data_IF_721270305993
#
_entry.id   IF_721270305993
#
_cell.length_a   1.000
_cell.length_b   1.000
_cell.length_c   1.000
_cell.angle_alpha   90.00
_cell.angle_beta   90.00
_cell.angle_gamma   90.00
#
_symmetry.space_group_name_H-M   'P 1'
#
loop_
_entity.id
_entity.type
_entity.pdbx_description
1 polymer ?
#
# COMPACT_ATOMS: atom_id res chain seq x y z
N UNK A 1 16.32 -1.84 -5.57
CA UNK A 1 15.50 -1.48 -5.18
C UNK A 1 14.98 -0.29 -4.93
N UNK A 2 13.33 -0.23 -5.15
CA UNK A 2 12.87 1.33 -5.71
C UNK A 2 12.80 2.02 -4.02
N UNK A 3 13.30 3.18 -3.96
CA UNK A 3 13.60 4.09 -2.98
C UNK A 3 12.08 4.21 -2.41
N UNK A 4 11.77 4.24 -1.18
CA UNK A 4 10.64 4.48 -0.62
C UNK A 4 10.00 6.10 -1.03
N UNK A 5 10.77 6.79 -1.29
CA UNK A 5 10.66 8.51 -1.66
C UNK A 5 9.67 8.13 -3.34
N UNK A 6 10.28 7.48 -4.30
CA UNK A 6 9.66 6.88 -5.18
C UNK A 6 8.25 6.28 -5.35
N UNK A 7 8.23 5.72 -4.51
CA UNK A 7 6.77 4.86 -3.92
C UNK A 7 6.04 5.95 -3.50
N UNK A 8 6.09 7.01 -2.50
CA UNK A 8 5.39 7.91 -1.98
C UNK A 8 4.93 8.84 -2.80
N UNK A 9 5.86 8.85 -4.19
CA UNK A 9 5.83 9.78 -5.45
C UNK A 9 4.55 9.26 -6.38
N UNK A 10 4.95 7.75 -6.79
CA UNK A 10 3.90 7.25 -7.32
C UNK A 10 2.40 6.78 -6.73
N UNK A 11 2.24 6.57 -5.17
CA UNK A 11 1.15 6.67 -4.55
C UNK A 11 0.82 8.64 -4.68
N UNK A 12 1.28 9.51 -4.81
CA UNK A 12 0.72 10.61 -4.16
C UNK A 12 -0.30 11.09 -5.89
N UNK A 13 1.28 10.61 -7.17
CA UNK A 13 0.55 10.88 -8.37
C UNK A 13 -0.82 9.83 -8.85
N UNK A 14 -0.76 8.99 -7.82
CA UNK A 14 -2.02 8.09 -8.14
C UNK A 14 -3.13 8.38 -7.93
N UNK A 15 -3.42 9.51 -6.13
CA UNK A 15 -4.17 10.27 -5.81
C UNK A 15 -4.53 11.49 -6.80
N UNK A 16 -3.54 12.35 -6.46
CA UNK A 16 -3.57 13.36 -6.66
C UNK A 16 -3.43 14.48 -8.36
N UNK A 17 -2.78 13.05 -9.20
CA UNK A 17 -2.39 13.13 -10.98
C UNK A 17 -4.08 13.04 -11.78
N UNK A 18 -4.52 14.06 -12.21
CA UNK A 18 -5.84 13.97 -13.08
C UNK A 18 -5.27 13.21 -14.30
N UNK A 19 -4.55 13.36 -14.58
CA UNK A 19 -4.28 12.56 -16.26
C UNK A 19 -4.68 10.80 -16.28
N UNK A 20 -4.96 10.61 -16.72
CA UNK A 20 -6.15 8.95 -16.78
C UNK A 20 -4.08 8.38 -17.22
N UNK A 21 -3.55 8.61 -17.99
CA UNK A 21 -2.62 7.37 -18.42
C UNK A 21 -1.15 7.59 -17.09
N UNK A 22 -0.87 8.96 -16.62
CA UNK A 22 -0.10 8.67 -15.68
C UNK A 22 -0.63 8.00 -14.37
N UNK A 23 -2.23 8.38 -14.02
CA UNK A 23 -2.61 7.54 -12.93
C UNK A 23 -2.49 5.74 -13.24
N UNK A 24 -2.63 5.21 -14.78
CA UNK A 24 -2.64 4.03 -15.04
C UNK A 24 -1.23 3.40 -14.74
N UNK A 25 -0.15 4.24 -15.43
CA UNK A 25 1.16 3.66 -15.24
C UNK A 25 1.49 3.84 -13.62
N UNK A 26 1.44 4.74 -12.81
CA UNK A 26 1.07 4.77 -11.27
C UNK A 26 0.52 3.53 -10.65
N UNK A 27 -0.85 3.06 -11.27
CA UNK A 27 -1.79 1.99 -10.98
C UNK A 27 -0.68 0.85 -11.39
N UNK A 28 0.03 0.35 -12.72
CA UNK A 28 0.78 -1.02 -13.18
C UNK A 28 1.89 -1.13 -12.29
N UNK A 29 2.83 0.32 -11.89
CA UNK A 29 3.91 -0.29 -10.95
C UNK A 29 3.22 -0.56 -9.47
N UNK A 30 2.24 -0.01 -8.77
CA UNK A 30 2.07 -0.16 -7.36
C UNK A 30 1.33 -1.24 -7.71
N UNK A 31 0.62 -2.22 -8.84
CA UNK A 31 0.15 -3.50 -8.87
C UNK A 31 0.76 -4.76 -8.34
N UNK A 32 2.07 -4.43 -8.80
CA UNK A 32 3.11 -5.67 -8.78
C UNK A 32 3.68 -5.63 -7.35
N UNK A 33 3.21 -4.22 -6.74
CA UNK A 33 3.58 -5.08 -5.34
C UNK A 33 2.21 -6.15 -4.66
N UNK A 34 1.20 -5.85 -5.07
CA UNK A 34 0.17 -6.85 -4.81
C UNK A 34 0.48 -7.91 -5.31
N UNK A 35 0.69 -8.14 -6.40
CA UNK A 35 0.92 -9.20 -6.94
C UNK A 35 2.48 -10.55 -6.67
N UNK A 36 2.79 -9.67 -6.81
CA UNK A 36 4.86 -10.91 -5.92
C UNK A 36 4.78 -10.80 -4.92
N UNK A 37 5.13 -11.77 -4.08
CA UNK A 37 5.60 -12.26 -2.70
C UNK A 37 7.01 -11.42 -2.69
N UNK A 38 7.59 -11.24 -3.56
CA UNK A 38 8.87 -10.74 -2.96
C UNK A 38 8.95 -8.91 -2.93
N UNK A 39 7.72 -8.58 -3.34
CA UNK A 39 7.68 -7.08 -2.17
C UNK A 39 7.20 -7.21 -0.82
N UNK A 40 7.04 -8.35 0.06
CA UNK A 40 6.01 -8.23 0.82
C UNK A 40 7.11 -7.41 1.79
N UNK A 41 8.57 -7.84 2.06
CA UNK A 41 9.64 -7.04 2.30
C UNK A 41 9.78 -6.21 2.31
N UNK A 42 9.52 -5.38 0.99
CA UNK A 42 9.64 -4.30 0.81
C UNK A 42 8.35 -3.52 1.42
N UNK A 43 7.15 -3.70 1.35
CA UNK A 43 5.80 -3.25 1.97
C UNK A 43 6.25 -3.06 3.70
N UNK A 44 6.74 -4.54 4.15
CA UNK A 44 6.71 -4.40 5.39
C UNK A 44 7.63 -3.07 5.77
N UNK A 45 9.13 -3.04 4.89
CA UNK A 45 9.88 -1.51 5.05
C UNK A 45 9.13 -0.73 4.68
N UNK A 46 7.76 -0.52 3.56
CA UNK A 46 7.44 0.61 4.20
C UNK A 46 6.49 1.26 5.01
N UNK A 47 5.89 0.05 5.52
CA UNK A 47 5.28 0.40 6.81
C UNK A 47 6.18 0.92 7.89
N UNK A 48 7.06 0.53 8.21
CA UNK A 48 8.19 0.79 9.12
C UNK A 48 8.68 2.16 9.03
N UNK A 49 9.07 2.55 7.97
CA UNK A 49 9.80 4.21 7.39
C UNK A 49 9.14 4.83 6.02
N UNK A 50 7.83 4.41 5.92
CA UNK A 50 6.75 5.37 5.52
C UNK A 50 6.10 6.14 6.74
N UNK A 51 6.32 7.82 5.68
CA UNK A 51 5.36 8.87 6.95
C UNK A 51 4.14 9.10 5.87
N UNK A 52 4.42 9.03 4.85
CA UNK A 52 2.95 9.57 4.06
C UNK A 52 1.90 8.22 4.16
N UNK A 53 0.96 9.06 4.97
CA UNK A 53 -0.58 7.96 4.72
C UNK A 53 -0.84 7.51 3.41
N UNK A 54 -0.64 7.84 2.34
CA UNK A 54 -0.74 7.06 0.90
C UNK A 54 -0.01 6.16 0.77
N UNK A 55 1.48 5.77 1.18
CA UNK A 55 2.40 4.66 1.32
C UNK A 55 2.05 3.56 2.04
N UNK A 56 1.53 4.13 3.40
CA UNK A 56 0.98 3.23 4.34
C UNK A 56 0.09 2.34 3.85
N UNK A 57 -1.28 2.98 3.55
CA UNK A 57 -2.12 2.56 2.71
C UNK A 57 -1.92 1.90 1.85
N UNK A 58 -1.30 1.83 0.89
CA UNK A 58 -0.41 1.10 -0.13
C UNK A 58 -0.23 -0.50 0.43
N UNK A 59 1.21 -0.51 1.49
CA UNK A 59 2.14 -1.10 1.80
C UNK A 59 0.70 -1.98 2.14
N UNK A 60 0.06 -1.61 3.31
CA UNK A 60 -0.93 -2.67 4.10
C UNK A 60 -1.42 -3.38 2.91
N UNK A 61 -2.51 -2.44 2.48
CA UNK A 61 -3.60 -3.39 1.20
C UNK A 61 -2.78 -4.57 0.12
N UNK A 62 -1.70 -4.07 -0.06
CA UNK A 62 -0.84 -4.52 -0.70
C UNK A 62 -0.01 -6.37 0.32
N UNK A 63 0.03 -5.76 1.27
CA UNK A 63 0.18 -7.10 2.19
C UNK A 63 -1.17 -7.94 2.54
N UNK A 64 -2.19 -7.15 2.49
CA UNK A 64 -3.13 -8.00 3.20
C UNK A 64 -3.45 -8.84 1.82
N UNK A 65 -3.22 -7.70 0.68
CA UNK A 65 -4.22 -8.98 -0.53
C UNK A 65 -3.24 -10.20 -0.69
N UNK A 66 -1.73 -10.30 -0.99
CA UNK A 66 -0.63 -11.09 -0.74
C UNK A 66 -0.94 -12.49 0.28
N UNK A 67 -1.36 -11.37 1.33
CA UNK A 67 -1.72 -12.66 2.94
C UNK A 67 -3.03 -13.07 2.92
N UNK A 68 -3.88 -12.28 2.11
CA UNK A 68 -5.30 -13.77 1.67
C UNK A 68 -5.15 -14.20 0.85
N UNK A 69 -4.07 -14.23 -0.63
CA UNK A 69 -3.93 -14.74 -1.85
C UNK A 69 -3.19 -15.97 -1.36
N UNK A 70 -1.97 -15.68 -0.42
CA UNK A 70 -0.53 -16.74 -0.09
C UNK A 70 -0.95 -16.68 1.64
N UNK A 71 -1.61 -18.00 1.92
CA UNK A 71 -1.62 -18.26 3.36
C UNK A 71 -0.35 -18.13 4.26
N UNK A 72 -0.17 -16.87 4.54
CA UNK A 72 0.81 -16.09 5.50
C UNK A 72 0.97 -16.31 6.36
N UNK A 73 1.64 -16.72 7.56
CA UNK A 73 1.33 -16.43 8.92
C UNK A 73 0.36 -14.86 9.83
N UNK A 74 -0.57 -16.28 10.22
CA UNK A 74 -1.64 -15.54 10.87
C UNK A 74 -1.13 -14.27 11.74
N UNK A 75 0.40 -14.23 12.83
CA UNK A 75 0.83 -12.90 13.24
C UNK A 75 1.10 -12.02 12.23
N UNK A 76 1.37 -12.35 11.24
CA UNK A 76 1.55 -11.18 10.25
C UNK A 76 0.53 -10.42 10.32
N UNK A 77 -1.17 -11.16 9.67
CA UNK A 77 -2.06 -10.94 9.51
C UNK A 77 -2.55 -9.79 10.37
N UNK A 78 -2.54 -10.07 11.84
CA UNK A 78 -2.96 -9.53 12.95
C UNK A 78 -1.90 -7.99 12.86
N UNK A 79 -0.43 -8.37 12.86
CA UNK A 79 -0.16 -7.28 12.97
C UNK A 79 -0.35 -5.79 12.35
N UNK A 80 -0.55 -6.67 10.73
CA UNK A 80 -0.88 -5.47 9.37
C UNK A 80 -2.07 -4.41 9.75
N UNK A 81 -3.16 -5.70 10.16
CA UNK A 81 -4.18 -5.12 10.28
C UNK A 81 -4.56 -4.27 11.60
N UNK A 82 -3.76 -4.44 12.63
CA UNK A 82 -3.53 -3.67 13.68
C UNK A 82 -3.13 -2.16 13.27
N UNK A 83 -1.67 -1.89 12.84
CA UNK A 83 -1.27 -0.82 12.34
C UNK A 83 -2.40 0.27 11.02
N UNK A 84 -3.10 -0.94 10.26
CA UNK A 84 -3.74 -0.26 9.59
C UNK A 84 -4.77 0.41 10.45
N UNK A 85 -5.95 -0.65 11.58
CA UNK A 85 -6.57 0.20 12.67
C UNK A 85 -6.38 1.32 13.23
N UNK A 86 -5.19 1.42 13.41
CA UNK A 86 -4.66 2.19 14.19
C UNK A 86 -4.37 3.60 13.44
N UNK A 87 -3.70 3.45 12.46
CA UNK A 87 -3.72 4.72 11.35
C UNK A 87 -5.11 5.43 10.44
N UNK A 88 -6.09 4.42 10.57
CA UNK A 88 -7.03 4.97 10.38
C UNK A 88 -7.83 6.01 11.41
N UNK A 89 -7.49 5.28 12.42
CA UNK A 89 -7.75 5.77 13.64
C UNK A 89 -7.34 7.43 13.71
N UNK A 90 -5.96 6.95 13.67
CA UNK A 90 -5.60 8.35 14.10
C UNK A 90 -5.74 9.12 12.86
N UNK A 91 -5.91 8.96 11.89
CA UNK A 91 -5.68 10.24 10.63
C UNK A 91 -7.39 10.16 10.47
N UNK A 92 -8.51 10.05 10.58
CA UNK A 92 -9.66 10.00 10.29
C UNK A 92 -10.09 10.55 8.69
N UNK A 93 -9.43 9.75 7.89
CA UNK A 93 -9.36 9.83 6.82
C UNK A 93 -10.89 10.14 6.17
N UNK A 94 -11.61 10.85 6.24
CA UNK A 94 -13.07 10.89 5.23
C UNK A 94 -13.35 10.56 3.96
N UNK A 95 -13.29 9.49 3.53
CA UNK A 95 -13.39 8.81 1.84
C UNK A 95 -12.45 8.96 1.08
N UNK A 96 -11.85 7.51 1.62
CA UNK A 96 -11.03 7.07 0.21
C UNK A 96 -11.66 6.14 0.10
N UNK A 97 -12.62 5.88 -0.73
CA UNK A 97 -12.95 4.62 -1.72
C UNK A 97 -12.01 3.84 -1.83
N UNK A 98 -12.36 2.59 -1.51
CA UNK A 98 -11.61 1.52 -1.11
C UNK A 98 -11.19 0.66 -2.48
N UNK A 99 -11.39 0.98 -3.40
CA UNK A 99 -11.08 0.61 -5.00
C UNK A 99 -10.20 0.59 -5.50
N UNK A 100 -9.00 0.29 -4.42
CA UNK A 100 -7.66 0.12 -4.90
C UNK A 100 -7.30 -1.20 -4.93
N UNK A 101 -6.55 -1.53 -6.32
CA UNK A 101 -6.03 -3.11 -6.80
C UNK A 101 -6.97 -3.73 -6.94
N UNK A 102 -7.57 -4.11 -8.12
CA UNK A 102 -8.29 -5.01 -8.90
C UNK A 102 -7.47 -6.38 -8.91
#
# INVERSE_FOLDING_TARGET
>A
MESLAQLEALCERLYNSQDSAERAHAENALKCFSVNTEYISQCQYILDNALTPYALMLASSSLLKQVTDHSLALTLRLDICNSWTYCLLSYSLPKMDFKWIP
#
